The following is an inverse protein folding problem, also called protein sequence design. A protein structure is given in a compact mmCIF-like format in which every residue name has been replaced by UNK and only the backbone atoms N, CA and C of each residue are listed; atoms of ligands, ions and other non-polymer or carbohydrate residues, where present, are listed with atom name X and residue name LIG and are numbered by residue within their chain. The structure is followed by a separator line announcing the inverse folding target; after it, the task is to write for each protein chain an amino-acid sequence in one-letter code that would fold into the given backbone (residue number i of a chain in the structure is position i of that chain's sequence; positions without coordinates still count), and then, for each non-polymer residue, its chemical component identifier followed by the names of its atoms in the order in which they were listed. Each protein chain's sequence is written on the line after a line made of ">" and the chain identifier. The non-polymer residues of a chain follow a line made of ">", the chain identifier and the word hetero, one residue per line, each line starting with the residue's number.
data_IF_645641864293
#
_entry.id   IF_645641864293
#
_cell.length_a   1.000
_cell.length_b   1.000
_cell.length_c   1.000
_cell.angle_alpha   90.00
_cell.angle_beta   90.00
_cell.angle_gamma   90.00
#
_symmetry.space_group_name_H-M   'P 1'
#
loop_
_entity.id
_entity.type
_entity.pdbx_description
1 polymer ?
#
# COMPACT_ATOMS: atom_id res chain seq x y z
N UNK A 1 57.44 22.44 -27.79
CA UNK A 1 56.48 21.82 -26.70
C UNK A 1 55.56 22.33 -26.05
N UNK A 2 54.75 22.96 -26.78
CA UNK A 2 53.19 23.75 -26.36
C UNK A 2 52.31 22.82 -27.25
N UNK A 3 52.08 22.24 -28.39
CA UNK A 3 50.74 21.49 -28.28
C UNK A 3 51.01 20.38 -27.98
N UNK A 4 51.33 19.68 -27.29
CA UNK A 4 51.36 18.21 -25.87
C UNK A 4 50.65 18.84 -24.77
N UNK A 5 50.22 20.27 -24.32
CA UNK A 5 49.44 20.43 -22.94
C UNK A 5 48.30 20.91 -23.13
N UNK A 6 48.15 20.99 -24.44
CA UNK A 6 46.54 21.55 -24.68
C UNK A 6 45.36 20.04 -24.77
N UNK A 7 45.97 19.40 -25.16
CA UNK A 7 45.16 18.08 -25.44
C UNK A 7 44.57 17.10 -24.23
N UNK A 8 45.40 17.42 -22.97
CA UNK A 8 45.25 17.26 -21.26
C UNK A 8 43.59 17.88 -20.56
N UNK A 9 44.03 19.22 -21.28
CA UNK A 9 42.81 20.25 -20.63
C UNK A 9 41.90 19.87 -21.35
N UNK A 10 41.42 19.62 -22.66
CA UNK A 10 40.27 18.91 -23.24
C UNK A 10 39.77 17.52 -23.11
N UNK A 11 40.76 16.90 -22.93
CA UNK A 11 40.36 15.65 -22.34
C UNK A 11 39.52 15.96 -21.18
N UNK A 12 40.78 16.16 -20.28
CA UNK A 12 39.75 16.24 -18.91
C UNK A 12 38.56 17.06 -18.86
N UNK A 13 38.01 18.10 -19.64
CA UNK A 13 36.96 18.58 -19.53
C UNK A 13 35.90 18.36 -19.99
N UNK A 14 35.84 17.45 -21.46
CA UNK A 14 35.20 16.27 -21.55
C UNK A 14 34.89 15.40 -20.73
N UNK A 15 35.89 14.35 -20.11
CA UNK A 15 35.65 13.74 -18.90
C UNK A 15 34.94 14.15 -17.91
N UNK A 16 35.18 15.20 -17.22
CA UNK A 16 34.76 15.97 -16.30
C UNK A 16 33.43 16.50 -16.12
N UNK A 17 32.86 16.84 -17.93
CA UNK A 17 31.62 17.02 -18.22
C UNK A 17 30.75 15.72 -18.70
N UNK A 18 31.19 14.67 -19.03
CA UNK A 18 30.69 13.25 -18.96
C UNK A 18 30.16 12.80 -17.82
N UNK A 19 31.29 12.62 -16.65
CA UNK A 19 31.00 12.17 -15.42
C UNK A 19 30.28 13.27 -14.53
N UNK A 20 30.13 14.07 -14.70
CA UNK A 20 29.03 15.45 -14.03
C UNK A 20 27.37 15.55 -14.80
N UNK A 21 27.45 15.12 -16.06
CA UNK A 21 25.86 14.57 -16.88
C UNK A 21 25.38 13.00 -16.42
N UNK A 22 26.03 12.33 -16.19
CA UNK A 22 26.16 10.61 -15.97
C UNK A 22 25.36 10.64 -14.49
N UNK A 23 26.43 11.36 -14.11
CA UNK A 23 25.67 11.79 -11.96
C UNK A 23 24.22 12.33 -11.85
N UNK A 24 24.48 13.70 -13.07
CA UNK A 24 22.71 14.38 -12.85
C UNK A 24 21.51 13.05 -13.78
N UNK A 25 22.05 12.40 -14.47
CA UNK A 25 21.30 11.48 -15.20
C UNK A 25 20.97 10.40 -14.27
N UNK A 26 21.55 9.75 -13.45
CA UNK A 26 21.84 8.53 -12.31
C UNK A 26 21.06 9.46 -11.38
N UNK A 27 20.76 10.04 -10.57
CA UNK A 27 20.32 10.68 -9.67
C UNK A 27 18.69 11.62 -9.45
N UNK A 28 18.09 11.31 -11.10
CA UNK A 28 17.09 11.50 -11.05
C UNK A 28 15.79 10.58 -11.26
N UNK A 29 16.42 9.39 -11.07
CA UNK A 29 15.34 8.14 -11.14
C UNK A 29 15.31 6.78 -10.06
N UNK A 30 15.68 7.79 -8.73
CA UNK A 30 15.40 6.93 -7.87
C UNK A 30 14.65 7.56 -6.84
N UNK A 31 13.23 8.50 -7.12
CA UNK A 31 12.54 8.82 -5.76
C UNK A 31 10.82 8.99 -6.59
N UNK A 32 10.40 7.74 -7.08
CA UNK A 32 9.07 7.12 -7.57
C UNK A 32 8.89 6.38 -6.80
N UNK A 33 8.63 6.12 -5.26
CA UNK A 33 7.32 5.17 -5.43
C UNK A 33 5.77 5.79 -5.59
N UNK A 34 5.85 4.73 -6.01
CA UNK A 34 4.46 5.33 -6.77
C UNK A 34 3.57 5.33 -5.38
N UNK A 35 2.88 6.26 -4.76
CA UNK A 35 2.15 6.15 -3.44
C UNK A 35 0.75 5.28 -4.46
N UNK A 36 0.95 3.98 -3.72
CA UNK A 36 -0.36 3.08 -4.10
C UNK A 36 -1.38 3.22 -2.97
N UNK A 37 -2.80 3.83 -3.63
CA UNK A 37 -3.85 3.93 -2.17
C UNK A 37 -4.37 2.17 -2.26
N UNK A 38 -4.01 1.67 -1.18
CA UNK A 38 -5.00 0.29 -1.16
C UNK A 38 -5.90 1.09 0.04
N UNK A 39 -7.51 1.03 -0.26
CA UNK A 39 -9.04 1.49 0.62
C UNK A 39 -9.39 0.39 0.30
N UNK A 40 -9.93 -0.49 1.46
CA UNK A 40 -11.01 -0.72 1.44
C UNK A 40 -12.40 -0.37 2.12
N UNK A 41 -13.42 -0.24 1.96
CA UNK A 41 -14.91 0.17 2.63
C UNK A 41 -15.67 -0.95 2.75
N UNK A 42 -16.05 -1.62 3.41
CA UNK A 42 -16.94 -2.92 3.72
C UNK A 42 -18.19 -2.28 5.00
N UNK A 43 -19.19 -2.61 4.18
CA UNK A 43 -21.03 -2.08 4.77
C UNK A 43 -21.57 -3.60 4.78
N UNK A 44 -21.51 -4.72 5.93
CA UNK A 44 -22.28 -5.94 6.15
C UNK A 44 -22.66 -5.97 8.03
N UNK A 45 -23.03 -6.87 8.07
CA UNK A 45 -23.27 -7.44 9.42
C UNK A 45 -22.32 -8.36 9.99
N UNK A 46 -22.46 -8.35 11.13
CA UNK A 46 -21.38 -9.28 11.93
C UNK A 46 -21.90 -10.45 12.20
N UNK A 47 -21.09 -11.38 12.26
CA UNK A 47 -21.30 -12.96 12.31
C UNK A 47 -21.38 -13.27 13.50
N UNK A 48 -20.37 -12.35 14.55
CA UNK A 48 -20.47 -12.69 16.11
C UNK A 48 -20.19 -11.62 16.46
N UNK A 49 -19.97 -11.65 17.88
CA UNK A 49 -19.63 -9.86 18.75
C UNK A 49 -17.88 -10.39 18.80
N UNK A 50 -17.25 -8.62 18.83
CA UNK A 50 -15.57 -9.09 18.30
C UNK A 50 -15.02 -9.30 19.49
N UNK A 51 -14.30 -9.82 19.26
CA UNK A 51 -13.02 -10.91 20.18
C UNK A 51 -12.04 -9.70 20.10
N UNK A 52 -12.17 -9.37 21.77
CA UNK A 52 -10.76 -8.53 21.75
C UNK A 52 -9.59 -9.27 22.51
N UNK A 53 -8.46 -9.72 22.40
CA UNK A 53 -7.50 -9.78 22.83
C UNK A 53 -6.07 -8.90 23.22
N UNK A 54 -5.52 -9.17 24.21
CA UNK A 54 -4.36 -8.13 24.65
C UNK A 54 -2.99 -9.18 24.37
N UNK A 55 -2.00 -8.73 23.64
CA UNK A 55 -1.05 -9.57 23.31
C UNK A 55 0.12 -9.28 24.68
N UNK A 56 1.17 -10.11 25.20
CA UNK A 56 2.04 -9.95 25.71
C UNK A 56 2.91 -8.54 25.80
N UNK A 57 2.97 -8.03 24.53
CA UNK A 57 2.89 -6.53 24.01
C UNK A 57 2.74 -6.20 24.34
N UNK A 58 1.55 -5.82 25.13
CA UNK A 58 0.25 -4.77 25.31
C UNK A 58 -0.38 -3.72 24.68
N UNK A 59 -0.01 -4.63 22.93
CA UNK A 59 -1.08 -4.35 22.16
C UNK A 59 -2.52 -5.02 22.40
N UNK A 60 -3.24 -3.94 21.98
CA UNK A 60 -4.97 -5.11 21.98
C UNK A 60 -5.20 -4.74 20.51
N UNK A 61 -6.09 -5.72 20.53
CA UNK A 61 -6.40 -6.60 18.93
C UNK A 61 -7.34 -7.11 19.06
N UNK A 62 -8.45 -6.49 17.64
CA UNK A 62 -9.97 -7.46 18.05
C UNK A 62 -10.05 -7.59 16.46
N UNK A 63 -9.93 -8.77 16.63
CA UNK A 63 -10.62 -9.78 15.69
C UNK A 63 -12.61 -9.69 15.09
N UNK A 64 -13.22 -9.37 14.33
CA UNK A 64 -14.64 -10.36 13.42
C UNK A 64 -14.38 -10.07 12.25
N UNK A 65 -15.74 -10.86 12.25
CA UNK A 65 -15.83 -11.18 10.77
C UNK A 65 -17.43 -10.73 10.09
N UNK A 66 -17.35 -9.51 9.33
CA UNK A 66 -18.14 -9.33 8.24
C UNK A 66 -18.55 -10.29 7.69
N UNK A 67 -20.08 -10.23 7.07
CA UNK A 67 -21.08 -11.05 5.91
C UNK A 67 -21.06 -9.61 5.35
N UNK A 68 -21.37 -9.81 4.02
CA UNK A 68 -21.52 -9.12 2.63
C UNK A 68 -22.92 -9.84 2.12
N UNK A 69 -23.48 -9.40 1.64
CA UNK A 69 -24.33 -10.04 0.52
C UNK A 69 -24.63 -9.61 -0.70
N UNK A 70 -24.68 -9.84 -1.29
CA UNK A 70 -24.42 -9.10 -3.01
C UNK A 70 -25.65 -10.29 -3.75
N UNK A 71 -26.85 -9.55 -4.06
CA UNK A 71 -27.92 -10.44 -4.59
C UNK A 71 -27.60 -9.68 -6.30
N UNK A 72 -27.99 -10.49 -7.40
CA UNK A 72 -27.67 -10.74 -8.72
C UNK A 72 -28.61 -11.45 -9.18
N UNK A 73 -29.50 -11.16 -10.30
CA UNK A 73 -29.49 -12.12 -11.81
C UNK A 73 -29.24 -12.61 -12.54
N UNK A 74 -28.46 -13.69 -12.37
CA UNK A 74 -27.71 -14.58 -13.53
C UNK A 74 -28.74 -14.21 -14.89
N UNK A 75 -27.78 -13.81 -15.87
CA UNK A 75 -28.52 -13.32 -17.25
C UNK A 75 -28.41 -14.97 -17.78
N UNK A 76 -27.92 -16.04 -17.70
CA UNK A 76 -27.92 -17.28 -18.67
C UNK A 76 -29.28 -18.47 -17.86
N UNK A 77 -29.72 -18.18 -16.79
CA UNK A 77 -30.66 -19.02 -16.15
C UNK A 77 -31.87 -18.37 -15.77
N UNK A 78 -31.51 -17.05 -15.71
CA UNK A 78 -32.65 -15.65 -15.00
C UNK A 78 -33.05 -15.99 -13.46
N UNK A 79 -32.29 -16.98 -13.06
CA UNK A 79 -32.62 -16.65 -11.55
C UNK A 79 -32.00 -15.79 -10.53
N UNK A 80 -32.25 -15.75 -9.93
CA UNK A 80 -31.93 -14.81 -8.66
C UNK A 80 -31.27 -15.57 -7.27
N UNK A 81 -29.83 -15.29 -7.96
CA UNK A 81 -28.83 -15.87 -7.12
C UNK A 81 -28.52 -14.70 -5.87
N UNK A 82 -28.49 -14.81 -4.77
CA UNK A 82 -27.56 -14.48 -3.47
C UNK A 82 -26.28 -15.17 -3.22
N UNK A 83 -25.44 -14.38 -3.30
CA UNK A 83 -23.88 -14.71 -2.80
C UNK A 83 -23.87 -14.04 -1.51
N UNK A 84 -23.24 -15.07 -0.59
CA UNK A 84 -22.87 -14.44 0.49
C UNK A 84 -21.47 -14.42 0.95
N UNK A 85 -20.29 -13.24 0.90
CA UNK A 85 -19.04 -13.35 1.60
C UNK A 85 -18.63 -12.42 2.51
N UNK A 86 -17.68 -13.61 3.45
CA UNK A 86 -17.13 -13.24 4.43
C UNK A 86 -16.21 -13.06 4.72
N UNK A 87 -15.87 -11.60 5.64
CA UNK A 87 -14.26 -10.91 5.46
C UNK A 87 -13.83 -11.17 6.43
N UNK A 88 -12.99 -11.64 7.19
CA UNK A 88 -12.30 -11.43 8.60
C UNK A 88 -11.27 -9.85 8.06
N UNK A 89 -11.67 -9.11 9.81
CA UNK A 89 -11.09 -7.98 9.92
C UNK A 89 -10.51 -7.82 10.91
N UNK A 90 -9.50 -8.04 11.04
CA UNK A 90 -8.18 -7.50 12.43
C UNK A 90 -7.82 -6.15 12.49
N UNK A 91 -8.59 -5.15 13.90
CA UNK A 91 -8.05 -4.19 14.29
C UNK A 91 -7.06 -4.01 15.59
N UNK A 92 -5.85 -3.44 14.98
CA UNK A 92 -4.66 -2.81 16.26
C UNK A 92 -4.84 -1.73 16.52
N UNK A 93 -4.82 -1.11 17.97
CA UNK A 93 -5.12 -0.11 18.41
C UNK A 93 -3.74 0.59 18.61
N UNK A 94 -4.38 1.89 17.72
CA UNK A 94 -4.71 3.04 18.99
C UNK A 94 -6.50 3.08 19.23
N UNK A 95 -7.23 3.03 17.68
CA UNK A 95 -8.79 2.74 17.79
C UNK A 95 -9.53 2.68 18.81
N UNK A 96 -9.09 0.94 19.60
CA UNK A 96 -10.42 0.17 20.04
C UNK A 96 -10.41 0.81 21.00
N UNK A 97 -10.69 1.69 21.84
CA UNK A 97 -11.64 2.34 22.75
C UNK A 97 -12.78 2.70 22.38
N UNK A 98 -13.12 3.10 21.38
CA UNK A 98 -14.36 3.39 20.54
C UNK A 98 -15.12 2.22 20.22
N UNK A 99 -14.59 1.17 20.08
CA UNK A 99 -15.06 0.31 19.49
C UNK A 99 -16.36 -0.50 21.00
N UNK A 100 -15.58 -0.11 22.17
CA UNK A 100 -16.45 -0.73 23.19
C UNK A 100 -17.41 -0.08 23.96
N UNK A 101 -17.49 1.01 23.47
CA UNK A 101 -18.82 2.14 23.61
C UNK A 101 -20.28 2.18 23.05
N UNK A 102 -20.43 1.15 21.84
CA UNK A 102 -21.53 1.16 21.02
C UNK A 102 -21.71 -0.16 20.84
N UNK A 103 -21.94 -0.88 21.43
CA UNK A 103 -22.76 -2.37 21.66
C UNK A 103 -24.01 -2.18 22.79
#
# INVERSE_FOLDING_TARGET
>A
MLFFLWKNALCYAIVKAAFHIRISFQLFSLEKISNMLNKVTLIGYLGADPESRTMPSGVEVANFRIGTSQRYTDKTTSQRINKTEWHSVVIFIHILQRLRCNI
#
